data_IF_704920880662
#
_entry.id   IF_704920880662
#
_cell.length_a   1.000
_cell.length_b   1.000
_cell.length_c   1.000
_cell.angle_alpha   90.00
_cell.angle_beta   90.00
_cell.angle_gamma   90.00
#
_symmetry.space_group_name_H-M   'P 1'
#
loop_
_entity.id
_entity.type
_entity.pdbx_description
1 polymer ?
#
# COMPACT_ATOMS: atom_id res chain seq x y z
N UNK A 1 -12.85 -2.74 9.34
CA UNK A 1 -11.71 -3.32 9.86
C UNK A 1 -11.96 -3.95 11.28
N UNK A 2 -11.50 -5.47 11.27
CA UNK A 2 -11.60 -6.21 12.38
C UNK A 2 -10.47 -6.78 13.08
N UNK A 3 -10.59 -7.29 14.56
CA UNK A 3 -8.99 -7.48 15.26
C UNK A 3 -8.55 -8.39 14.26
N UNK A 4 -9.51 -9.56 13.97
CA UNK A 4 -9.32 -11.05 12.98
C UNK A 4 -8.54 -10.88 11.41
N UNK A 5 -8.77 -9.47 11.07
CA UNK A 5 -8.25 -8.90 9.62
C UNK A 5 -7.12 -8.47 10.05
N UNK A 6 -6.61 -7.69 11.23
CA UNK A 6 -4.81 -7.70 11.43
C UNK A 6 -4.33 -8.49 11.61
N UNK A 7 -4.80 -10.06 12.05
CA UNK A 7 -3.93 -11.21 12.04
C UNK A 7 -3.86 -12.03 10.58
N UNK A 8 -4.81 -11.87 10.11
CA UNK A 8 -4.50 -12.52 8.55
C UNK A 8 -5.65 -11.16 7.64
N UNK A 9 -5.02 -10.25 6.84
CA UNK A 9 -5.06 -9.05 6.22
C UNK A 9 -5.67 -10.08 4.78
N UNK A 10 -6.78 -9.38 3.73
CA UNK A 10 -7.09 -10.00 2.51
C UNK A 10 -5.98 -9.63 1.69
N UNK A 11 -5.57 -10.63 0.65
CA UNK A 11 -4.54 -10.45 0.26
C UNK A 11 -4.44 -8.83 -0.59
N UNK A 12 -5.95 -8.32 -1.22
CA UNK A 12 -5.79 -7.06 -1.47
C UNK A 12 -5.54 -5.92 -0.69
N UNK A 13 -5.79 -5.94 0.27
CA UNK A 13 -5.80 -4.88 1.22
C UNK A 13 -3.96 -4.98 1.65
N UNK A 14 -4.16 -3.50 2.65
CA UNK A 14 -2.51 -3.19 3.35
C UNK A 14 -2.59 -2.41 4.13
N UNK A 15 -3.20 -3.36 5.91
CA UNK A 15 -3.86 -2.68 6.55
C UNK A 15 -2.90 -1.70 7.89
N UNK A 16 -1.43 -2.41 7.44
CA UNK A 16 -0.78 -1.64 8.47
C UNK A 16 0.67 -1.78 7.96
N UNK A 17 1.48 -1.04 8.66
CA UNK A 17 3.18 -0.67 8.12
C UNK A 17 3.75 -1.58 7.37
N UNK A 18 3.90 -2.49 8.10
CA UNK A 18 4.29 -3.73 6.82
C UNK A 18 3.08 -4.91 6.50
N UNK A 19 1.90 -4.54 6.36
CA UNK A 19 0.83 -5.09 5.99
C UNK A 19 0.82 -6.72 7.37
N UNK A 20 2.05 -7.48 7.70
CA UNK A 20 1.54 -8.81 8.59
C UNK A 20 2.49 -8.18 10.00
N UNK A 21 2.02 -8.90 10.75
CA UNK A 21 2.53 -8.84 12.20
C UNK A 21 4.32 -9.56 12.13
N UNK A 22 4.31 -10.12 11.37
CA UNK A 22 5.52 -10.51 10.94
C UNK A 22 6.68 -10.09 10.35
N UNK A 23 5.94 -8.68 9.76
CA UNK A 23 7.05 -7.72 9.31
C UNK A 23 7.81 -7.69 8.02
N UNK A 24 7.40 -9.02 7.11
CA UNK A 24 7.92 -9.46 6.04
C UNK A 24 7.74 -8.21 4.92
N UNK A 25 6.60 -7.44 4.87
CA UNK A 25 6.28 -6.31 3.72
C UNK A 25 5.95 -7.15 3.09
N UNK A 26 5.19 -8.47 2.88
CA UNK A 26 5.48 -8.87 1.40
C UNK A 26 3.67 -9.19 1.11
N UNK A 27 3.50 -9.06 -0.65
CA UNK A 27 2.27 -8.96 -1.15
C UNK A 27 1.84 -10.96 -1.66
N UNK A 28 0.62 -11.24 -1.16
CA UNK A 28 0.60 -12.53 -2.31
C UNK A 28 0.08 -12.92 -3.26
N UNK A 29 0.25 -11.02 -4.07
CA UNK A 29 -0.71 -11.66 -5.28
C UNK A 29 0.37 -11.46 -6.16
N UNK A 30 0.04 -12.11 -7.38
CA UNK A 30 1.42 -12.85 -8.31
C UNK A 30 0.38 -12.50 -9.50
N UNK A 31 -0.33 -11.16 -9.68
CA UNK A 31 -0.24 -11.18 -11.01
C UNK A 31 0.30 -10.02 -11.29
N UNK A 32 1.11 -9.63 -11.30
CA UNK A 32 2.59 -8.99 -11.65
C UNK A 32 3.63 -9.62 -10.87
N UNK A 33 4.34 -9.80 -12.43
CA UNK A 33 5.62 -10.84 -12.36
C UNK A 33 6.61 -10.56 -12.86
N UNK A 34 7.82 -11.97 -12.82
CA UNK A 34 8.56 -11.14 -13.93
C UNK A 34 8.74 -11.41 -15.07
N UNK A 35 7.97 -12.26 -16.14
CA UNK A 35 7.51 -12.24 -17.62
C UNK A 35 7.05 -11.10 -17.83
N UNK A 36 5.94 -10.01 -16.59
CA UNK A 36 5.38 -9.06 -17.40
C UNK A 36 5.39 -7.66 -16.52
N UNK A 37 6.24 -7.59 -15.96
CA UNK A 37 6.67 -6.49 -14.96
C UNK A 37 7.23 -4.78 -16.14
N UNK A 38 7.74 -5.54 -17.20
CA UNK A 38 8.32 -4.84 -18.05
C UNK A 38 6.90 -3.60 -18.93
N UNK A 39 5.72 -4.46 -18.35
CA UNK A 39 4.69 -3.89 -19.33
C UNK A 39 3.25 -3.16 -18.55
N UNK A 40 4.11 -2.63 -17.22
CA UNK A 40 3.34 -1.58 -16.21
C UNK A 40 3.03 -0.46 -16.91
N UNK A 41 2.41 0.42 -16.90
CA UNK A 41 1.98 1.77 -17.22
C UNK A 41 1.42 2.29 -15.91
N UNK A 42 1.30 3.90 -16.31
CA UNK A 42 0.66 4.80 -15.27
C UNK A 42 -0.59 4.58 -15.29
N UNK A 43 -1.05 4.51 -14.38
CA UNK A 43 -2.67 4.36 -13.96
C UNK A 43 -3.89 5.68 -13.78
N UNK A 44 -2.67 6.19 -12.85
CA UNK A 44 -3.24 7.42 -12.53
C UNK A 44 -2.40 8.13 -11.44
N UNK A 45 -2.02 9.53 -11.32
CA UNK A 45 -0.98 10.62 -10.47
C UNK A 45 -1.79 11.55 -9.24
N UNK A 46 -1.38 11.78 -8.48
CA UNK A 46 -2.53 12.83 -7.15
C UNK A 46 -0.94 13.00 -6.68
N UNK A 47 -0.46 14.40 -6.63
CA UNK A 47 0.57 15.17 -6.64
C UNK A 47 0.72 15.57 -4.64
N UNK A 48 1.56 15.84 -4.04
CA UNK A 48 1.65 15.79 -2.68
C UNK A 48 2.66 17.48 -2.62
N UNK A 49 1.95 18.13 -1.02
CA UNK A 49 2.35 18.90 -1.05
C UNK A 49 4.17 19.06 -0.90
N UNK A 50 4.54 19.68 -1.39
CA UNK A 50 6.07 19.64 -0.80
C UNK A 50 6.51 19.28 0.35
N UNK A 51 7.72 19.09 0.58
CA UNK A 51 8.41 18.45 2.04
C UNK A 51 8.95 16.93 1.39
N UNK A 52 9.68 16.72 2.77
CA UNK A 52 9.82 14.90 2.76
C UNK A 52 8.98 13.93 2.92
N UNK A 53 8.98 13.32 2.36
CA UNK A 53 7.80 12.18 2.17
C UNK A 53 8.47 10.62 2.05
N UNK A 54 7.85 10.07 3.24
CA UNK A 54 8.65 8.79 3.79
C UNK A 54 7.06 7.77 4.34
N UNK A 55 6.18 8.02 3.83
CA UNK A 55 5.09 7.24 3.82
C UNK A 55 4.86 6.14 3.46
N UNK A 56 4.05 5.05 4.08
CA UNK A 56 3.62 4.08 3.41
C UNK A 56 2.03 3.50 3.72
N UNK A 57 1.85 4.21 2.77
CA UNK A 57 0.01 3.73 1.95
C UNK A 57 -0.37 2.48 2.85
N UNK A 58 -2.02 3.16 3.64
CA UNK A 58 -2.35 1.50 4.01
C UNK A 58 -3.65 2.05 3.29
N UNK A 59 -3.77 0.60 2.81
CA UNK A 59 -5.23 0.51 1.70
C UNK A 59 -5.97 -0.71 2.26
N UNK A 60 -7.26 -0.19 2.08
CA UNK A 60 -9.02 -1.22 2.53
C UNK A 60 -9.97 -0.39 1.67
N UNK A 61 -10.29 -1.75 0.96
CA UNK A 61 -11.79 -1.86 0.39
C UNK A 61 -11.68 -0.70 -0.81
N UNK A 62 -10.15 -0.87 -1.52
CA UNK A 62 -9.71 -0.11 -2.71
C UNK A 62 -9.76 1.32 -2.37
N UNK A 63 -9.86 1.57 -1.11
CA UNK A 63 -9.61 3.69 -0.60
C UNK A 63 -7.68 3.46 -0.49
N UNK A 64 -6.91 4.26 -0.74
CA UNK A 64 -5.71 4.84 -0.19
C UNK A 64 -5.94 5.85 0.60
N UNK A 65 -5.21 5.86 1.73
CA UNK A 65 -5.19 6.52 2.58
C UNK A 65 -3.72 7.11 3.14
N UNK A 66 -3.23 8.18 2.61
CA UNK A 66 -1.89 8.35 2.68
C UNK A 66 -1.49 10.13 4.03
N UNK A 67 -0.68 10.00 4.72
CA UNK A 67 -0.31 11.31 5.44
C UNK A 67 0.63 12.42 4.36
N UNK A 68 -0.12 13.11 4.57
CA UNK A 68 0.80 14.12 3.36
C UNK A 68 1.43 14.95 4.60
N UNK A 69 3.20 15.62 3.92
CA UNK A 69 3.73 16.48 4.59
C UNK A 69 2.80 17.48 4.94
N UNK A 70 2.67 17.98 6.43
CA UNK A 70 2.10 19.27 6.58
C UNK A 70 2.61 20.71 6.11
N UNK A 71 2.12 21.86 5.24
CA UNK A 71 2.34 22.89 5.10
C UNK A 71 2.63 23.88 6.32
N UNK A 72 4.15 24.52 7.21
CA UNK A 72 3.48 25.67 8.09
C UNK A 72 2.77 26.73 7.45
#
# INVERSE_FOLDING_TARGET
MTPAMLLNPPPDDWLMYSRTYDAQRYSPLNQINKQNAGRLTQVWSNPLPPGTIEIIPIVHDGVMYLVAPSQE
#
